data_IF_656390240701
#
_entry.id   IF_656390240701
#
_cell.length_a   1.000
_cell.length_b   1.000
_cell.length_c   1.000
_cell.angle_alpha   90.00
_cell.angle_beta   90.00
_cell.angle_gamma   90.00
#
_symmetry.space_group_name_H-M   'P 1'
#
loop_
_entity.id
_entity.type
_entity.pdbx_description
1 polymer ?
#
# COMPACT_ATOMS: atom_id res chain seq x y z
N UNK A 1 -32.61 12.58 27.58
CA UNK A 1 -31.36 12.53 26.96
C UNK A 1 -29.86 12.20 27.44
N UNK A 2 -29.76 11.30 28.30
CA UNK A 2 -28.42 10.47 28.29
C UNK A 2 -27.76 8.97 27.53
N UNK A 3 -29.39 8.59 27.19
CA UNK A 3 -29.40 6.64 26.40
C UNK A 3 -28.67 7.00 25.68
N UNK A 4 -29.38 7.99 24.65
CA UNK A 4 -28.55 7.97 23.28
C UNK A 4 -27.15 7.93 22.98
N UNK A 5 -26.74 9.59 23.59
CA UNK A 5 -24.99 9.91 23.71
C UNK A 5 -24.17 8.53 23.66
N UNK A 6 -24.80 8.09 24.95
CA UNK A 6 -23.79 6.83 25.77
C UNK A 6 -23.89 5.73 24.61
N UNK A 7 -25.12 5.30 24.03
CA UNK A 7 -25.22 4.20 22.78
C UNK A 7 -24.27 4.69 21.88
N UNK A 8 -24.44 5.66 21.68
CA UNK A 8 -24.01 6.73 20.31
C UNK A 8 -21.80 6.32 20.15
N UNK A 9 -21.33 6.34 22.01
CA UNK A 9 -20.21 6.36 22.06
C UNK A 9 -19.62 4.72 22.87
N UNK A 10 -20.42 4.02 22.63
CA UNK A 10 -20.33 2.78 23.17
C UNK A 10 -20.12 1.96 21.39
N UNK A 11 -20.81 2.47 20.60
CA UNK A 11 -20.61 1.67 19.23
C UNK A 11 -19.34 2.60 18.72
N UNK A 12 -19.49 3.72 18.44
CA UNK A 12 -17.81 3.81 18.23
C UNK A 12 -16.98 2.92 18.98
N UNK A 13 -16.51 3.17 20.11
CA UNK A 13 -16.07 2.08 21.08
C UNK A 13 -15.62 1.02 20.40
N UNK A 14 -17.12 0.21 20.08
CA UNK A 14 -16.83 -1.27 19.63
C UNK A 14 -16.18 -1.82 18.29
N UNK A 15 -16.44 -0.25 17.77
CA UNK A 15 -15.59 -0.38 16.29
C UNK A 15 -14.56 -0.05 16.10
N UNK A 16 -13.83 0.59 16.71
CA UNK A 16 -12.46 0.67 17.35
C UNK A 16 -11.81 -0.61 17.72
N UNK A 17 -12.43 -1.16 18.51
CA UNK A 17 -11.28 -2.34 19.25
C UNK A 17 -11.50 -3.44 18.11
N UNK A 18 -12.40 -3.31 17.32
CA UNK A 18 -12.90 -4.55 16.34
C UNK A 18 -11.40 -4.22 15.24
N UNK A 19 -11.07 -2.99 15.10
CA UNK A 19 -10.38 -2.51 14.13
C UNK A 19 -8.88 -2.81 14.56
N UNK A 20 -8.55 -2.90 15.86
CA UNK A 20 -7.47 -3.02 16.88
C UNK A 20 -7.36 -4.48 16.88
N UNK A 21 -8.29 -5.21 17.05
CA UNK A 21 -8.23 -6.67 17.47
C UNK A 21 -7.95 -7.07 15.53
N UNK A 22 -8.32 -6.57 14.57
CA UNK A 22 -7.91 -7.14 13.31
C UNK A 22 -6.09 -6.66 13.24
N UNK A 23 -6.04 -5.61 13.26
CA UNK A 23 -4.71 -5.13 13.38
C UNK A 23 -3.75 -6.27 14.18
N UNK A 24 -4.02 -6.11 15.94
CA UNK A 24 -3.16 -7.34 16.25
C UNK A 24 -3.16 -8.53 15.72
N UNK A 25 -4.35 -9.03 15.23
CA UNK A 25 -4.20 -10.44 14.55
C UNK A 25 -3.23 -10.34 12.88
N UNK A 26 -3.19 -9.34 12.48
CA UNK A 26 -2.21 -9.66 11.30
C UNK A 26 -0.86 -9.53 11.56
N UNK A 27 -0.80 -8.73 12.82
CA UNK A 27 1.05 -8.27 13.72
C UNK A 27 1.33 -9.86 14.06
N UNK A 28 0.35 -10.68 14.81
CA UNK A 28 0.52 -11.89 14.96
C UNK A 28 1.24 -13.15 13.91
N UNK A 29 0.21 -13.05 12.79
CA UNK A 29 0.36 -13.76 11.50
C UNK A 29 1.75 -13.20 10.97
N UNK A 30 2.00 -11.99 10.96
CA UNK A 30 3.01 -11.96 9.96
C UNK A 30 4.17 -11.56 10.42
N UNK A 31 4.77 -11.31 12.15
CA UNK A 31 6.00 -11.25 13.01
C UNK A 31 6.82 -11.74 12.42
N UNK A 32 6.85 -13.49 12.15
CA UNK A 32 8.09 -14.20 12.21
C UNK A 32 8.73 -13.82 10.61
N UNK A 33 7.44 -13.62 9.47
CA UNK A 33 8.43 -12.88 8.14
C UNK A 33 8.36 -12.05 8.79
N UNK A 34 8.09 -10.69 9.07
CA UNK A 34 8.89 -9.82 9.49
C UNK A 34 10.14 -9.50 10.33
N UNK A 35 10.10 -10.35 11.33
CA UNK A 35 11.52 -10.65 11.74
C UNK A 35 12.44 -11.48 10.86
N UNK A 36 11.97 -12.44 10.12
CA UNK A 36 13.35 -12.53 9.21
C UNK A 36 13.51 -11.22 7.51
N UNK A 37 12.43 -11.10 7.14
CA UNK A 37 12.69 -10.22 6.14
C UNK A 37 13.21 -8.30 6.17
N UNK A 38 12.86 -7.93 7.08
CA UNK A 38 12.73 -6.62 7.42
C UNK A 38 13.95 -6.18 8.64
N UNK A 39 13.57 -7.03 9.33
CA UNK A 39 14.73 -6.86 10.57
C UNK A 39 15.86 -7.32 11.03
N UNK A 40 16.08 -8.73 10.43
CA UNK A 40 17.11 -9.38 10.04
C UNK A 40 18.29 -9.28 8.83
N UNK A 41 17.71 -7.54 7.99
CA UNK A 41 18.51 -7.43 6.66
C UNK A 41 18.65 -6.26 6.79
N UNK A 42 19.36 -5.22 5.29
CA UNK A 42 19.39 -4.09 5.34
C UNK A 42 19.00 -3.28 5.43
N UNK A 43 18.56 -1.87 6.19
CA UNK A 43 17.32 -0.94 5.88
C UNK A 43 17.79 -0.54 4.24
N UNK A 44 16.52 -0.80 3.44
CA UNK A 44 15.89 -0.03 2.28
C UNK A 44 14.76 1.09 2.57
N UNK A 45 14.46 1.37 1.36
CA UNK A 45 13.61 2.35 1.11
C UNK A 45 11.95 2.32 1.66
N UNK A 46 11.36 0.55 0.96
CA UNK A 46 10.16 -0.10 1.07
C UNK A 46 10.48 -0.34 2.86
N UNK A 47 11.58 -0.72 3.42
CA UNK A 47 11.56 -0.48 4.83
C UNK A 47 11.21 0.51 5.75
N UNK A 48 11.17 1.94 5.19
CA UNK A 48 10.54 2.61 6.20
C UNK A 48 9.01 2.75 5.44
N UNK A 49 9.22 2.65 4.18
CA UNK A 49 7.66 2.72 3.93
C UNK A 49 6.64 1.46 4.41
N UNK A 50 7.59 0.66 4.42
CA UNK A 50 6.31 -0.54 5.59
C UNK A 50 6.26 -0.09 7.07
N UNK A 51 7.36 0.22 7.60
CA UNK A 51 7.29 0.73 9.13
C UNK A 51 6.14 2.10 8.96
N UNK A 52 6.08 2.71 7.89
CA UNK A 52 5.19 4.07 7.88
C UNK A 52 4.06 3.48 7.59
N UNK A 53 3.58 2.69 6.69
CA UNK A 53 2.39 2.06 7.13
C UNK A 53 1.49 1.46 7.72
N UNK A 54 2.47 0.53 8.49
CA UNK A 54 2.25 -0.35 9.54
C UNK A 54 2.44 0.25 10.74
N UNK A 55 3.01 1.03 11.12
CA UNK A 55 2.77 1.88 12.43
C UNK A 55 2.43 3.04 12.40
N UNK A 56 2.42 3.91 11.47
CA UNK A 56 0.94 4.79 11.43
C UNK A 56 -0.48 4.17 11.76
N UNK A 57 -0.62 3.10 11.52
CA UNK A 57 -2.02 2.59 12.04
C UNK A 57 -2.21 2.78 13.42
N UNK A 58 -1.12 2.24 14.47
CA UNK A 58 -1.10 2.92 15.75
C UNK A 58 -1.87 3.62 16.40
N UNK A 59 -1.83 4.55 15.59
CA UNK A 59 -2.62 6.13 15.80
C UNK A 59 -3.93 5.84 16.06
N UNK A 60 -4.44 4.77 15.69
CA UNK A 60 -6.41 4.51 15.65
C UNK A 60 -5.77 4.25 16.81
N UNK A 61 -5.19 3.13 18.02
CA UNK A 61 -5.41 2.78 19.13
C UNK A 61 -4.69 3.61 20.23
N UNK A 62 -4.31 4.95 19.56
CA UNK A 62 -4.10 6.03 20.38
C UNK A 62 -4.90 6.99 20.75
N UNK A 63 -6.02 6.83 19.53
CA UNK A 63 -7.19 7.95 19.33
C UNK A 63 -7.97 7.36 20.15
N UNK A 64 -7.98 5.75 20.17
CA UNK A 64 -9.03 4.97 20.78
C UNK A 64 -8.74 5.30 22.75
N UNK A 65 -7.60 5.40 22.68
CA UNK A 65 -6.89 5.87 24.33
C UNK A 65 -7.47 7.15 24.54
N UNK A 66 -7.51 7.47 23.40
CA UNK A 66 -7.48 9.28 24.08
C UNK A 66 -9.06 9.31 24.69
N UNK A 67 -9.82 8.69 23.59
CA UNK A 67 -11.03 8.38 23.77
C UNK A 67 -12.24 7.92 25.53
N UNK A 68 -11.72 6.91 25.58
CA UNK A 68 -11.57 6.28 26.84
C UNK A 68 -11.63 7.25 28.16
N UNK A 69 -11.28 8.48 27.81
CA UNK A 69 -11.27 8.68 29.62
C UNK A 69 -10.19 8.45 30.50
N UNK A 70 -9.92 7.01 30.30
CA UNK A 70 -8.50 6.71 30.95
C UNK A 70 -7.35 7.90 30.71
N UNK A 71 -7.24 8.54 30.33
CA UNK A 71 -6.61 10.18 30.35
C UNK A 71 -7.04 11.46 31.04
N UNK A 72 -6.69 11.63 32.78
CA UNK A 72 -7.73 12.32 32.95
C UNK A 72 -6.71 13.80 32.74
N UNK A 73 -7.28 14.82 32.01
CA UNK A 73 -6.64 16.32 31.96
C UNK A 73 -7.06 16.68 30.54
N UNK A 74 -8.32 17.34 30.41
CA UNK A 74 -8.63 18.35 29.27
C UNK A 74 -7.68 18.47 28.49
N UNK A 75 -6.18 19.13 28.73
CA UNK A 75 -5.18 19.41 28.05
C UNK A 75 -4.14 18.92 27.15
N UNK A 76 -4.25 17.74 27.69
CA UNK A 76 -3.64 16.45 27.24
C UNK A 76 -4.14 15.67 26.35
N UNK A 77 -5.56 15.96 25.78
CA UNK A 77 -6.39 15.86 24.67
C UNK A 77 -5.72 16.36 23.26
N UNK A 78 -5.72 17.53 23.29
CA UNK A 78 -5.55 18.12 22.14
C UNK A 78 -4.03 18.27 21.29
N UNK A 79 -3.43 17.84 21.88
CA UNK A 79 -1.65 17.58 21.75
C UNK A 79 -1.87 15.88 21.59
N UNK A 80 -2.19 14.93 21.94
CA UNK A 80 -2.19 13.86 21.59
C UNK A 80 -2.58 13.63 20.23
N UNK A 81 -4.32 14.48 20.16
CA UNK A 81 -5.04 14.37 19.34
C UNK A 81 -3.93 14.88 17.43
N UNK A 82 -3.59 15.49 17.65
CA UNK A 82 -2.35 16.81 16.79
C UNK A 82 -1.30 15.44 16.69
N UNK A 83 -0.81 14.68 17.58
CA UNK A 83 0.36 13.34 17.44
C UNK A 83 -0.40 12.74 16.72
N UNK A 84 -1.78 12.48 16.75
CA UNK A 84 -2.24 11.19 16.31
C UNK A 84 -2.47 11.31 14.90
N UNK A 85 -2.92 12.17 14.55
CA UNK A 85 -3.23 12.89 13.59
C UNK A 85 -1.91 13.35 12.30
N UNK A 86 -0.63 14.11 12.68
CA UNK A 86 0.03 13.41 12.25
C UNK A 86 0.63 12.45 12.35
N UNK A 87 0.50 11.32 12.72
CA UNK A 87 1.22 10.01 12.71
C UNK A 87 0.31 9.36 11.53
N UNK A 88 -1.17 9.55 11.38
CA UNK A 88 -1.98 9.50 10.03
C UNK A 88 -1.41 9.98 8.82
N UNK A 89 -1.05 11.20 8.76
CA UNK A 89 -0.57 11.23 8.01
C UNK A 89 0.50 11.04 7.04
N UNK A 90 1.85 10.52 8.04
CA UNK A 90 2.42 9.74 7.92
C UNK A 90 2.34 8.12 6.94
N UNK A 91 1.44 7.62 7.59
CA UNK A 91 0.65 6.50 6.84
C UNK A 91 -0.10 6.61 5.40
N UNK A 92 -1.22 7.60 5.54
CA UNK A 92 -1.40 7.86 4.08
C UNK A 92 -0.39 8.19 2.71
N UNK A 93 0.45 8.69 3.40
CA UNK A 93 1.83 9.22 2.30
C UNK A 93 2.01 8.39 2.16
N UNK A 94 2.96 7.26 2.74
CA UNK A 94 3.11 5.87 2.77
C UNK A 94 2.43 5.27 1.59
N UNK A 95 1.01 5.14 2.36
CA UNK A 95 0.19 4.34 1.14
C UNK A 95 0.06 5.30 -0.38
N UNK A 96 0.54 6.53 -0.69
CA UNK A 96 0.02 7.27 -1.61
C UNK A 96 1.57 6.72 -2.58
N UNK A 97 2.54 6.94 -1.93
CA UNK A 97 4.00 6.99 -2.20
C UNK A 97 3.90 5.05 -2.92
N UNK A 98 3.55 3.88 -2.07
CA UNK A 98 3.64 2.94 -2.85
C UNK A 98 3.10 2.87 -3.78
N UNK A 99 1.64 3.25 -3.83
CA UNK A 99 0.41 3.04 -4.68
C UNK A 99 1.26 3.54 -5.90
N UNK A 100 1.41 5.03 -6.33
CA UNK A 100 1.97 5.98 -7.11
C UNK A 100 3.61 5.43 -8.11
N UNK A 101 4.30 4.74 -6.98
CA UNK A 101 5.49 3.72 -6.91
C UNK A 101 5.33 2.72 -8.38
N UNK A 102 4.17 2.11 -7.81
CA UNK A 102 3.86 0.89 -8.14
C UNK A 102 3.01 1.22 -9.47
N UNK A 103 2.76 2.14 -9.68
CA UNK A 103 1.53 2.34 -10.78
C UNK A 103 2.73 2.88 -11.98
N UNK A 104 3.86 3.97 -11.61
CA UNK A 104 4.62 4.08 -12.56
C UNK A 104 5.73 3.04 -12.81
N UNK A 105 6.27 2.08 -11.87
CA UNK A 105 6.79 0.74 -12.90
C UNK A 105 5.74 -0.15 -13.45
N UNK A 106 5.02 -0.09 -13.45
CA UNK A 106 3.77 -1.00 -14.20
C UNK A 106 3.55 -0.07 -15.60
N UNK A 107 3.94 0.92 -15.75
CA UNK A 107 3.81 1.82 -16.73
C UNK A 107 5.62 1.76 -17.48
N UNK A 108 6.64 1.41 -17.62
CA UNK A 108 7.87 1.37 -17.36
C UNK A 108 8.46 2.79 -17.57
N UNK A 109 8.28 3.00 -16.36
CA UNK A 109 8.67 4.83 -16.18
C UNK A 109 8.30 6.00 -16.79
N UNK A 110 6.61 5.93 -17.46
CA UNK A 110 6.49 6.71 -18.06
C UNK A 110 6.04 8.07 -17.81
N UNK A 111 6.90 9.17 -18.40
CA UNK A 111 7.33 10.08 -17.20
C UNK A 111 5.63 10.79 -17.59
N UNK A 112 4.34 10.40 -17.97
CA UNK A 112 3.36 11.14 -18.18
C UNK A 112 2.24 10.86 -16.79
N UNK A 113 3.08 9.35 -16.25
CA UNK A 113 2.38 8.52 -15.15
C UNK A 113 2.81 9.21 -13.94
N UNK A 114 4.16 9.54 -13.93
CA UNK A 114 4.88 10.32 -12.85
C UNK A 114 4.71 11.56 -12.74
N UNK A 115 4.02 12.36 -14.06
CA UNK A 115 3.59 14.01 -13.73
C UNK A 115 2.38 13.78 -13.42
N UNK A 116 1.54 12.84 -13.57
CA UNK A 116 -0.56 12.57 -12.93
C UNK A 116 -0.25 12.28 -11.44
N UNK A 117 0.44 10.94 -11.53
CA UNK A 117 0.30 10.76 -9.88
C UNK A 117 1.30 11.31 -9.14
N UNK A 118 2.30 11.97 -9.51
CA UNK A 118 3.14 12.99 -8.47
C UNK A 118 2.38 13.88 -8.23
N UNK A 119 1.75 15.11 -9.40
CA UNK A 119 1.02 16.12 -8.99
C UNK A 119 -0.32 15.74 -8.08
N UNK A 120 -1.01 14.61 -8.59
CA UNK A 120 -2.16 14.24 -7.52
C UNK A 120 -1.96 13.54 -6.18
N UNK A 121 -0.78 12.99 -5.84
CA UNK A 121 -0.03 12.50 -4.80
C UNK A 121 0.38 13.63 -3.99
N UNK A 122 0.80 14.76 -4.36
CA UNK A 122 1.32 15.98 -3.88
C UNK A 122 0.50 16.93 -3.40
N UNK A 123 -0.67 16.76 -4.56
CA UNK A 123 -2.07 17.65 -3.93
C UNK A 123 -2.73 16.89 -2.40
N UNK A 124 -2.97 15.88 -2.44
CA UNK A 124 -3.53 14.72 -1.49
C UNK A 124 -2.54 15.25 -0.20
N UNK A 125 -1.21 14.97 -0.22
CA UNK A 125 -0.49 14.92 0.83
C UNK A 125 -0.04 16.53 1.76
N UNK A 126 -0.49 17.64 0.76
CA UNK A 126 -0.51 18.79 0.41
C UNK A 126 -1.78 19.10 1.78
N UNK A 127 -3.16 18.34 1.28
CA UNK A 127 -4.49 18.81 1.75
C UNK A 127 -4.40 17.77 2.86
N UNK A 128 -3.90 16.46 3.14
CA UNK A 128 -3.43 15.69 4.27
C UNK A 128 -2.91 16.60 5.77
N UNK A 129 -1.95 17.53 5.18
CA UNK A 129 -1.04 18.34 6.00
C UNK A 129 -2.14 19.23 6.34
N UNK A 130 -2.29 20.14 5.80
CA UNK A 130 -2.77 21.55 5.86
C UNK A 130 -4.55 21.02 6.53
N UNK A 131 -5.17 19.53 6.49
CA UNK A 131 -6.20 19.40 7.53
C UNK A 131 -5.76 19.24 9.22
N UNK A 132 -4.29 18.66 9.52
CA UNK A 132 -3.75 18.53 11.08
C UNK A 132 -3.87 20.19 11.63
N UNK A 133 -3.55 21.19 11.83
CA UNK A 133 -4.17 22.09 12.49
C UNK A 133 -5.23 22.36 12.94
N UNK A 134 -6.39 22.13 12.36
CA UNK A 134 -7.50 22.12 12.36
C UNK A 134 -8.47 21.16 12.83
N UNK A 135 -7.54 19.93 13.42
CA UNK A 135 -8.42 19.03 14.63
C UNK A 135 -8.24 19.09 15.65
N UNK A 136 -9.32 19.10 16.31
CA UNK A 136 -9.93 19.34 17.68
C UNK A 136 -9.94 18.31 18.68
N UNK A 137 -10.17 17.80 19.69
CA UNK A 137 -10.25 16.71 20.44
C UNK A 137 -11.89 16.97 20.84
N UNK A 138 -12.28 18.64 20.93
CA UNK A 138 -13.71 18.99 21.59
C UNK A 138 -13.91 19.90 20.94
N UNK A 139 -14.98 19.80 20.06
CA UNK A 139 -15.54 21.40 19.36
C UNK A 139 -16.12 21.43 17.88
N UNK A 140 -16.15 22.12 17.10
CA UNK A 140 -16.24 22.51 15.74
C UNK A 140 -15.28 22.21 15.17
N UNK A 141 -14.62 20.81 14.05
CA UNK A 141 -13.56 20.26 13.78
C UNK A 141 -12.97 21.64 12.71
N UNK A 142 -11.99 21.46 11.85
CA UNK A 142 -11.36 22.39 10.99
C UNK A 142 -12.45 22.62 9.40
N UNK A 143 -11.70 22.96 8.54
CA UNK A 143 -12.50 23.45 7.41
C UNK A 143 -12.81 22.22 6.74
N UNK A 144 -14.48 22.27 6.53
CA UNK A 144 -15.61 21.29 5.80
C UNK A 144 -14.56 20.90 4.36
N UNK A 145 -14.21 21.72 3.67
CA UNK A 145 -14.30 21.80 2.24
C UNK A 145 -12.98 21.06 2.25
N UNK A 146 -11.47 21.49 2.98
CA UNK A 146 -10.24 20.27 2.81
C UNK A 146 -10.44 18.90 3.25
N UNK A 147 -11.36 19.00 4.48
CA UNK A 147 -11.78 17.19 4.32
C UNK A 147 -12.40 16.72 3.56
N UNK A 148 -13.39 17.35 3.00
CA UNK A 148 -14.19 16.53 1.56
C UNK A 148 -13.23 16.73 0.24
N UNK A 149 -12.42 17.50 -0.18
CA UNK A 149 -11.35 17.73 -1.14
C UNK A 149 -10.59 16.33 -0.89
N UNK A 150 -9.85 16.35 0.18
CA UNK A 150 -8.61 15.19 0.70
C UNK A 150 -9.63 13.63 0.46
N UNK A 151 -10.85 13.25 1.01
CA UNK A 151 -10.92 12.80 0.40
C UNK A 151 -11.50 11.77 -0.94
N UNK A 152 -12.30 13.21 -1.81
CA UNK A 152 -12.47 13.07 -3.49
C UNK A 152 -11.09 12.73 -3.57
N UNK A 153 -10.25 13.35 -3.77
CA UNK A 153 -8.85 13.12 -4.01
C UNK A 153 -8.08 11.78 -3.78
N UNK A 154 -7.98 11.48 -2.78
CA UNK A 154 -7.63 10.29 -2.07
C UNK A 154 -8.59 9.22 -2.89
N UNK A 155 -9.96 8.81 -3.13
CA UNK A 155 -10.15 7.61 -4.05
C UNK A 155 -10.01 8.15 -5.21
N UNK A 156 -10.16 9.25 -5.93
CA UNK A 156 -9.50 9.43 -7.14
C UNK A 156 -8.17 8.88 -7.57
N UNK A 157 -7.48 8.83 -6.64
CA UNK A 157 -6.03 8.66 -6.71
C UNK A 157 -6.25 6.81 -6.79
N UNK A 158 -6.77 6.43 -5.61
CA UNK A 158 -6.73 4.85 -5.98
C UNK A 158 -7.62 4.58 -7.09
N UNK A 159 -8.48 4.83 -6.90
CA UNK A 159 -8.78 4.25 -8.20
C UNK A 159 -8.66 3.94 -9.47
N UNK A 160 -7.79 5.33 -9.59
CA UNK A 160 -6.68 5.40 -11.00
C UNK A 160 -5.85 4.55 -10.83
N UNK A 161 -4.90 4.64 -9.89
CA UNK A 161 -3.98 3.28 -9.69
C UNK A 161 -4.72 2.27 -9.98
N UNK A 162 -5.71 1.59 -9.34
CA UNK A 162 -6.21 0.10 -9.50
C UNK A 162 -6.39 -0.20 -10.74
N UNK A 163 -7.35 1.07 -11.48
CA UNK A 163 -7.80 0.63 -13.34
C UNK A 163 -6.46 0.38 -13.66
N UNK A 164 -5.46 1.43 -13.93
CA UNK A 164 -4.06 1.52 -14.61
C UNK A 164 -3.59 0.50 -14.54
N UNK A 165 -3.18 -0.16 -12.69
CA UNK A 165 -2.45 -1.42 -12.64
C UNK A 165 -3.51 -2.75 -13.29
N UNK A 166 -4.65 -2.46 -13.06
CA UNK A 166 -5.62 -3.68 -13.54
C UNK A 166 -5.41 -3.66 -15.05
N UNK A 167 -5.99 -3.06 -15.52
CA UNK A 167 -5.49 -2.64 -17.07
C UNK A 167 -4.36 -3.28 -17.73
N UNK A 168 -3.27 -2.38 -16.94
CA UNK A 168 -2.22 -2.97 -17.50
C UNK A 168 -1.86 -4.46 -17.60
N UNK A 169 -1.71 -5.37 -15.86
CA UNK A 169 -1.99 -6.31 -15.72
C UNK A 169 -2.88 -7.37 -16.86
N UNK A 170 -3.88 -7.24 -17.14
CA UNK A 170 -5.12 -7.63 -18.17
C UNK A 170 -4.25 -8.19 -19.16
N UNK A 171 -3.82 -6.70 -19.78
CA UNK A 171 -2.96 -6.59 -21.10
C UNK A 171 -1.99 -7.72 -20.58
N UNK A 172 -1.14 -8.02 -19.72
CA UNK A 172 -0.12 -8.95 -20.20
C UNK A 172 -0.37 -10.24 -19.99
N UNK A 173 -1.55 -9.98 -19.06
CA UNK A 173 -2.42 -11.47 -19.47
C UNK A 173 -2.83 -12.47 -20.23
N UNK A 174 -3.39 -11.25 -20.90
CA UNK A 174 -4.01 -11.47 -22.53
C UNK A 174 -2.82 -11.74 -23.64
N UNK A 175 -1.94 -11.19 -23.47
CA UNK A 175 -0.34 -11.68 -23.83
C UNK A 175 0.11 -12.87 -23.57
N UNK A 176 -0.27 -13.19 -22.85
CA UNK A 176 0.39 -14.72 -21.83
C UNK A 176 -0.35 -15.89 -22.61
N UNK A 177 -1.66 -15.62 -22.31
CA UNK A 177 -2.82 -16.48 -22.77
C UNK A 177 -2.58 -17.14 -24.14
N UNK A 178 -2.83 -15.87 -25.13
CA UNK A 178 -2.55 -16.32 -26.53
C UNK A 178 -1.18 -17.07 -27.32
N UNK A 179 -0.22 -17.76 -26.26
CA UNK A 179 0.88 -17.94 -26.66
C UNK A 179 1.09 -19.47 -26.07
N UNK A 180 0.34 -20.09 -25.64
CA UNK A 180 0.21 -21.37 -25.20
C UNK A 180 1.59 -22.26 -24.70
N UNK A 181 1.65 -22.03 -23.10
CA UNK A 181 1.19 -23.35 -21.86
C UNK A 181 2.82 -23.77 -21.69
N UNK A 182 3.84 -23.19 -21.08
CA UNK A 182 4.61 -24.13 -20.23
C UNK A 182 4.87 -23.33 -18.68
N UNK A 183 3.85 -23.54 -17.89
CA UNK A 183 2.84 -23.93 -16.79
C UNK A 183 3.60 -24.06 -15.75
N UNK A 184 5.01 -23.67 -15.25
CA UNK A 184 5.56 -23.71 -14.13
C UNK A 184 6.19 -22.55 -13.34
N UNK A 185 7.14 -21.86 -14.13
CA UNK A 185 7.90 -20.45 -14.08
C UNK A 185 6.88 -18.80 -13.91
N UNK A 186 5.57 -19.45 -14.48
CA UNK A 186 4.46 -18.33 -14.72
C UNK A 186 3.66 -18.37 -13.27
N UNK A 187 3.63 -19.01 -12.84
CA UNK A 187 2.62 -19.43 -11.55
C UNK A 187 3.13 -18.28 -10.10
N UNK A 188 4.42 -17.98 -10.04
CA UNK A 188 5.08 -17.22 -9.19
C UNK A 188 5.06 -15.32 -9.35
N UNK A 189 5.37 -15.51 -10.36
CA UNK A 189 4.81 -13.86 -11.25
C UNK A 189 3.79 -13.63 -11.66
N UNK A 190 3.23 -14.57 -12.12
CA UNK A 190 1.66 -14.97 -11.30
C UNK A 190 1.08 -14.69 -10.20
N UNK A 191 1.50 -14.94 -9.62
CA UNK A 191 0.87 -15.09 -8.13
C UNK A 191 1.07 -13.79 -7.58
N UNK A 192 2.24 -12.73 -7.59
CA UNK A 192 2.78 -11.71 -7.44
C UNK A 192 2.04 -10.56 -7.89
N UNK A 193 1.47 -10.75 -9.08
CA UNK A 193 0.72 -9.93 -9.46
C UNK A 193 -1.29 -10.10 -9.44
N UNK A 194 -0.92 -11.06 -9.16
CA UNK A 194 -2.65 -11.30 -8.79
C UNK A 194 -2.55 -11.19 -7.45
N UNK A 195 -2.15 -11.54 -7.09
CA UNK A 195 -2.43 -11.04 -5.14
C UNK A 195 -2.24 -9.03 -4.77
N UNK A 196 -1.15 -8.97 -5.49
CA UNK A 196 -1.37 -6.99 -5.67
C UNK A 196 -2.79 -6.46 -6.20
N UNK A 197 -2.91 -7.11 -7.57
CA UNK A 197 -4.57 -6.55 -7.83
C UNK A 197 -5.46 -6.99 -7.01
N UNK A 198 -5.42 -7.91 -6.37
CA UNK A 198 -6.34 -8.21 -5.28
C UNK A 198 -6.32 -7.11 -4.28
N UNK A 199 -5.20 -6.77 -3.65
CA UNK A 199 -5.08 -6.19 -2.77
C UNK A 199 -5.56 -4.92 -3.23
N UNK A 200 -5.48 -4.16 -4.37
CA UNK A 200 -5.67 -3.10 -5.63
C UNK A 200 -7.02 -2.82 -5.29
N UNK A 201 -7.74 -3.57 -5.79
CA UNK A 201 -9.15 -3.84 -6.00
C UNK A 201 -10.19 -3.56 -4.97
N UNK A 202 -9.61 -4.65 -4.10
CA UNK A 202 -10.44 -4.80 -2.64
C UNK A 202 -10.09 -3.26 -1.50
N UNK A 203 -8.73 -2.53 -2.09
CA UNK A 203 -8.46 -1.09 -1.37
C UNK A 203 -9.32 -0.18 -1.64
N UNK A 204 -9.91 -0.14 -3.22
CA UNK A 204 -10.57 0.74 -3.96
C UNK A 204 -11.44 0.96 -3.62
N UNK A 205 -12.37 -0.67 -3.97
CA UNK A 205 -13.42 -0.99 -3.48
C UNK A 205 -14.02 -0.37 -2.02
N UNK A 206 -12.86 -1.11 -0.93
CA UNK A 206 -13.98 0.04 0.78
C UNK A 206 -13.69 1.10 0.08
N UNK A 207 -13.05 1.96 -0.55
CA UNK A 207 -12.46 3.45 -0.31
C UNK A 207 -13.65 4.12 -0.84
N UNK A 208 -13.87 3.59 -2.16
CA UNK A 208 -15.13 3.90 -2.78
C UNK A 208 -16.28 3.57 -2.38
N UNK A 209 -16.54 2.49 -1.73
CA UNK A 209 -17.33 2.13 -0.87
C UNK A 209 -18.33 3.11 0.29
N UNK A 210 -16.83 3.78 0.73
CA UNK A 210 -16.87 4.83 2.03
C UNK A 210 -17.40 6.05 1.71
N UNK A 211 -16.81 6.14 0.30
CA UNK A 211 -17.56 7.78 -0.29
C UNK A 211 -18.69 7.57 -0.89
N UNK A 212 -19.22 6.34 -1.06
CA UNK A 212 -20.59 6.76 -1.47
C UNK A 212 -21.35 6.02 -0.40
N UNK A 213 -21.31 5.70 1.09
CA UNK A 213 -22.41 6.00 2.04
C UNK A 213 -22.26 6.93 2.85
N UNK A 214 -21.08 8.22 2.42
CA UNK A 214 -21.05 9.38 3.28
C UNK A 214 -22.30 10.23 2.49
N UNK A 215 -22.21 10.25 1.18
CA UNK A 215 -23.18 10.71 0.09
C UNK A 215 -25.13 10.14 0.05
N UNK A 216 -25.00 8.92 0.48
CA UNK A 216 -26.28 7.94 0.20
C UNK A 216 -26.65 8.15 1.73
N UNK A 217 -26.14 7.86 2.75
CA UNK A 217 -26.69 7.90 3.72
C UNK A 217 -26.98 8.90 4.77
N UNK A 218 -27.71 9.03 5.69
CA UNK A 218 -28.13 10.44 6.28
C UNK A 218 -26.20 9.85 7.41
N UNK A 219 -25.91 11.11 8.44
CA UNK A 219 -24.71 11.23 8.94
C UNK A 219 -24.83 10.40 10.13
N UNK A 220 -24.38 9.21 10.48
CA UNK A 220 -24.87 8.73 11.63
C UNK A 220 -24.96 7.31 12.10
N UNK A 221 -25.06 6.74 10.52
CA UNK A 221 -25.47 5.28 10.22
C UNK A 221 -24.39 3.95 10.40
N UNK A 222 -24.50 3.56 10.44
CA UNK A 222 -23.54 2.11 11.61
C UNK A 222 -22.38 1.86 10.33
N UNK A 223 -22.81 1.60 9.29
CA UNK A 223 -22.02 1.22 8.64
C UNK A 223 -21.29 2.30 7.76
N UNK A 224 -21.84 3.59 7.62
CA UNK A 224 -20.67 4.46 7.14
C UNK A 224 -19.60 5.01 8.02
N UNK A 225 -20.29 4.66 9.58
CA UNK A 225 -18.87 5.12 10.50
C UNK A 225 -18.27 3.73 10.51
N UNK A 226 -18.50 2.58 10.52
CA UNK A 226 -17.56 1.44 10.44
C UNK A 226 -16.70 1.67 8.78
N UNK A 227 -16.89 1.96 8.36
CA UNK A 227 -16.53 1.99 6.57
C UNK A 227 -15.32 3.34 6.58
N UNK A 228 -15.43 4.24 7.63
CA UNK A 228 -14.55 5.70 7.48
C UNK A 228 -13.88 5.18 8.48
N UNK A 229 -13.89 4.92 9.85
CA UNK A 229 -12.96 4.19 10.82
C UNK A 229 -12.13 2.87 10.08
N UNK A 230 -12.62 2.05 9.37
CA UNK A 230 -11.74 0.89 9.40
C UNK A 230 -10.80 1.23 7.73
N UNK A 231 -11.42 2.09 6.63
CA UNK A 231 -10.40 2.61 5.24
C UNK A 231 -9.15 2.38 5.69
N UNK A 232 -8.80 3.49 6.54
CA UNK A 232 -7.24 3.84 6.64
C UNK A 232 -6.62 2.72 7.44
N UNK A 233 -6.67 1.60 8.62
CA UNK A 233 -6.33 0.77 8.97
C UNK A 233 -6.74 -0.59 7.80
N UNK A 234 -7.54 -0.56 7.02
CA UNK A 234 -7.31 -1.90 5.88
C UNK A 234 -6.74 -1.59 4.47
N UNK A 235 -6.41 -0.23 4.29
CA UNK A 235 -5.69 0.34 2.96
C UNK A 235 -4.07 0.02 3.87
N UNK A 236 -3.69 0.96 4.98
CA UNK A 236 -2.40 0.57 5.26
C UNK A 236 -2.03 -1.34 5.54
N UNK A 237 -3.31 -2.25 5.78
CA UNK A 237 -2.90 -3.18 6.17
C UNK A 237 -2.59 -4.00 5.18
N UNK A 238 -2.97 -3.61 4.26
CA UNK A 238 -3.13 -4.43 2.66
C UNK A 238 -1.66 -3.61 1.89
N UNK A 239 -1.27 -2.67 1.99
CA UNK A 239 -0.41 -1.69 2.10
C UNK A 239 0.96 -2.43 2.35
N UNK A 240 0.97 -3.01 3.66
CA UNK A 240 2.24 -3.40 4.39
C UNK A 240 2.42 -4.75 3.99
N UNK A 241 0.93 -5.72 3.71
CA UNK A 241 1.01 -6.97 3.35
C UNK A 241 2.04 -6.96 1.93
N UNK A 242 1.31 -6.18 1.10
CA UNK A 242 1.35 -5.98 -0.38
C UNK A 242 3.28 -6.07 -0.38
N UNK A 243 4.14 -4.74 0.44
CA UNK A 243 5.35 -4.52 0.72
C UNK A 243 6.10 -6.01 1.02
N UNK A 244 5.93 -7.11 2.00
CA UNK A 244 6.51 -8.25 2.60
C UNK A 244 6.10 -9.33 1.58
N UNK A 245 4.96 -8.95 1.04
CA UNK A 245 5.03 -10.14 -0.04
C UNK A 245 6.25 -9.94 -1.35
N UNK A 246 6.35 -8.54 -1.31
CA UNK A 246 7.48 -8.14 -2.73
C UNK A 246 8.95 -8.42 -1.96
N UNK A 247 9.06 -8.15 -0.57
CA UNK A 247 10.51 -8.27 -0.41
C UNK A 247 10.43 -10.01 0.01
N UNK A 248 9.72 -10.83 0.54
CA UNK A 248 10.25 -12.24 0.38
C UNK A 248 10.34 -12.50 -1.11
N UNK A 249 9.35 -11.88 -2.26
CA UNK A 249 9.58 -12.51 -3.78
C UNK A 249 11.52 -11.74 -4.19
N UNK A 250 11.75 -10.90 -3.57
CA UNK A 250 12.93 -10.32 -3.71
C UNK A 250 14.31 -10.95 -3.55
N UNK A 251 13.50 -11.77 -2.10
CA UNK A 251 14.48 -12.73 -1.52
C UNK A 251 14.54 -13.99 -2.34
N UNK A 252 13.86 -14.78 -2.54
CA UNK A 252 13.80 -15.95 -3.21
C UNK A 252 14.45 -15.66 -4.58
N UNK A 253 14.33 -15.16 -5.04
CA UNK A 253 15.23 -14.25 -6.36
C UNK A 253 16.73 -14.08 -6.44
N UNK A 254 17.00 -13.56 -5.30
CA UNK A 254 18.41 -13.50 -5.29
C UNK A 254 18.97 -14.75 -4.69
N UNK A 255 18.17 -15.24 -3.89
CA UNK A 255 18.80 -16.85 -3.23
C UNK A 255 19.09 -18.13 -4.77
N UNK A 256 18.17 -18.14 -5.47
CA UNK A 256 17.80 -18.93 -6.57
C UNK A 256 19.00 -18.37 -7.69
N UNK A 257 19.38 -17.60 -7.61
CA UNK A 257 20.90 -16.86 -8.82
C UNK A 257 22.08 -17.00 -7.50
N UNK A 258 22.48 -17.42 -6.33
CA UNK A 258 23.36 -17.77 -5.76
C UNK A 258 23.67 -19.07 -5.85
N UNK A 259 22.73 -20.12 -5.94
CA UNK A 259 23.14 -21.73 -6.01
C UNK A 259 23.78 -22.07 -7.02
N UNK A 260 23.26 -21.33 -8.29
CA UNK A 260 24.58 -21.38 -9.53
C UNK A 260 25.91 -21.71 -10.15
N UNK A 261 26.47 -21.60 -8.89
CA UNK A 261 27.84 -21.63 -9.10
C UNK A 261 28.09 -23.06 -8.66
N UNK A 262 28.19 -24.17 -9.90
CA UNK A 262 28.46 -25.67 -10.24
C UNK A 262 29.37 -25.48 -11.73
N UNK A 263 30.58 -25.75 -12.25
CA UNK A 263 31.38 -26.24 -13.16
C UNK A 263 31.78 -27.08 -13.56
N UNK A 264 30.05 -27.67 -14.09
CA UNK A 264 30.22 -28.67 -15.01
C UNK A 264 29.05 -28.59 -16.06
N UNK A 265 29.64 -29.29 -17.40
CA UNK A 265 29.10 -28.69 -18.88
C UNK A 265 27.10 -29.32 -19.09
N UNK A 266 26.83 -28.25 -19.77
CA UNK A 266 25.97 -28.80 -20.48
C UNK A 266 24.63 -27.24 -20.19
N UNK A 267 24.72 -26.94 -21.09
CA UNK A 267 23.69 -25.80 -21.89
C UNK A 267 22.34 -25.36 -21.17
N UNK A 268 22.31 -25.31 -20.04
CA UNK A 268 21.50 -24.54 -19.31
C UNK A 268 20.71 -23.21 -19.96
N UNK A 269 19.49 -22.85 -20.35
CA UNK A 269 19.78 -21.20 -20.44
C UNK A 269 20.01 -20.78 -18.82
N UNK A 270 20.10 -19.84 -18.88
CA UNK A 270 20.50 -19.14 -17.53
C UNK A 270 19.23 -18.10 -17.14
N UNK A 271 18.92 -18.25 -15.63
CA UNK A 271 18.23 -17.59 -15.32
C UNK A 271 17.98 -15.77 -15.56
N UNK A 272 16.75 -15.38 -15.33
CA UNK A 272 16.71 -13.86 -15.27
C UNK A 272 18.15 -12.87 -14.67
N UNK A 273 18.17 -12.38 -16.51
CA UNK A 273 19.53 -11.09 -16.45
C UNK A 273 18.16 -9.83 -16.07
N UNK A 274 18.55 -9.08 -14.33
CA UNK A 274 18.37 -7.91 -14.79
C UNK A 274 19.55 -7.44 -15.25
N UNK A 275 19.33 -6.61 -16.18
CA UNK A 275 20.83 -6.07 -16.59
C UNK A 275 21.86 -5.47 -15.34
N UNK A 276 22.53 -6.21 -14.36
CA UNK A 276 23.60 -5.83 -13.75
C UNK A 276 24.24 -5.20 -15.07
N UNK A 277 24.26 -3.62 -15.19
CA UNK A 277 25.41 -3.45 -15.92
C UNK A 277 26.25 -3.02 -14.50
N UNK A 278 27.12 -3.79 -14.19
CA UNK A 278 27.97 -3.88 -13.28
C UNK A 278 29.35 -3.23 -14.01
N UNK A 279 29.27 -1.96 -14.25
CA UNK A 279 30.62 -0.94 -14.85
C UNK A 279 31.12 -0.97 -13.04
N UNK A 280 32.60 -1.91 -13.12
CA UNK A 280 32.71 -1.70 -11.64
C UNK A 280 33.85 -0.23 -11.68
N UNK A 281 33.75 1.08 -12.47
CA UNK A 281 33.66 2.40 -12.14
C UNK A 281 32.53 3.46 -11.66
N UNK A 282 31.19 2.62 -11.78
CA UNK A 282 30.21 3.57 -11.54
C UNK A 282 29.87 3.21 -9.48
N UNK A 283 30.00 4.87 -8.87
CA UNK A 283 29.48 4.77 -7.54
C UNK A 283 28.04 3.81 -7.51
N UNK A 284 27.84 3.64 -6.39
CA UNK A 284 26.16 3.10 -5.63
C UNK A 284 25.03 3.42 -6.29
N UNK A 285 24.77 3.58 -7.25
CA UNK A 285 23.28 4.08 -7.52
C UNK A 285 22.36 4.00 -6.88
N UNK A 286 22.10 4.42 -5.79
CA UNK A 286 20.88 4.52 -5.11
C UNK A 286 19.82 3.79 -6.12
N UNK A 287 19.36 2.52 -5.59
CA UNK A 287 18.25 1.48 -5.89
C UNK A 287 17.47 2.49 -5.75
N UNK A 288 16.29 2.98 -7.29
CA UNK A 288 15.02 4.09 -6.93
C UNK A 288 14.23 3.25 -6.40
N UNK A 289 13.59 3.36 -5.24
CA UNK A 289 12.14 2.88 -4.72
C UNK A 289 11.28 2.25 -5.93
N UNK A 290 11.14 2.67 -7.23
CA UNK A 290 10.28 2.20 -8.23
C UNK A 290 11.18 0.88 -9.08
N UNK A 291 12.47 0.76 -8.50
CA UNK A 291 13.04 -0.61 -9.36
C UNK A 291 12.78 -1.74 -7.95
N UNK A 292 12.23 -1.41 -6.77
CA UNK A 292 12.20 -2.96 -6.01
C UNK A 292 10.66 -3.06 -6.34
N UNK A 293 9.51 -2.14 -7.23
CA UNK A 293 8.09 -2.45 -7.66
C UNK A 293 8.12 -3.67 -8.53
N UNK A 294 9.15 -3.24 -9.73
CA UNK A 294 9.63 -4.55 -10.63
C UNK A 294 9.60 -3.40 -12.08
N UNK A 295 9.13 -4.56 -13.22
CA UNK A 295 9.21 -4.30 -14.40
C UNK A 295 7.71 -3.98 -15.32
N UNK A 296 7.96 -3.38 -15.82
CA UNK A 296 6.49 -3.30 -16.66
C UNK A 296 6.22 -4.77 -17.59
N UNK A 297 4.63 -5.41 -16.75
CA UNK A 297 4.38 -6.89 -17.26
C UNK A 297 3.96 -6.79 -18.95
N UNK A 298 3.88 -5.11 -19.14
CA UNK A 298 3.51 -6.12 -20.89
C UNK A 298 4.58 -6.01 -21.63
N UNK A 299 6.09 -5.60 -21.60
CA UNK A 299 7.27 -5.45 -22.16
C UNK A 299 7.65 -6.56 -21.65
N UNK A 300 7.69 -7.31 -20.44
CA UNK A 300 8.18 -9.02 -20.02
C UNK A 300 7.71 -9.73 -20.62
N UNK A 301 5.95 -9.76 -20.92
CA UNK A 301 5.04 -10.54 -21.70
C UNK A 301 5.61 -10.43 -23.41
N UNK A 302 5.85 -9.09 -23.61
CA UNK A 302 6.59 -9.01 -24.99
C UNK A 302 7.99 -9.31 -24.99
N UNK A 303 8.80 -9.46 -24.44
CA UNK A 303 10.61 -10.26 -24.51
C UNK A 303 10.36 -11.56 -24.19
N UNK A 304 9.25 -12.37 -23.78
CA UNK A 304 9.22 -13.51 -23.45
C UNK A 304 8.52 -14.00 -24.56
N UNK A 305 7.60 -13.97 -25.26
CA UNK A 305 7.46 -13.89 -26.42
C UNK A 305 8.22 -14.09 -27.61
N UNK A 306 9.14 -12.91 -27.76
CA UNK A 306 9.94 -12.95 -28.83
C UNK A 306 11.16 -13.94 -29.03
N UNK A 307 11.50 -13.72 -26.88
CA UNK A 307 13.08 -15.13 -27.16
C UNK A 307 12.44 -16.55 -27.49
N UNK A 308 10.71 -16.89 -27.47
CA UNK A 308 10.71 -18.16 -27.95
C UNK A 308 9.84 -18.61 -29.47
N UNK A 309 9.80 -17.33 -30.49
CA UNK A 309 9.77 -17.34 -31.35
C UNK A 309 11.06 -17.35 -32.56
N UNK A 310 12.61 -17.48 -31.83
CA UNK A 310 13.91 -17.50 -32.17
C UNK A 310 13.81 -18.89 -32.89
N UNK A 311 13.77 -19.46 -33.88
CA UNK A 311 14.19 -20.68 -33.90
C UNK A 311 15.89 -21.34 -33.08
N UNK A 312 15.30 -22.78 -33.07
CA UNK A 312 16.83 -22.95 -32.18
C UNK A 312 18.02 -23.72 -33.46
#
# INVERSE_FOLDING_TARGET
MSSAEGVHSIIRLMIQYSSITVLFYDYALTWTREVKFFWSRKFKISTALYIACRYAMVSNILYTLALSDMLPGMRVCDNAYKICSAISVVGRSAIIIVWGARTYAVFNRNKCVLVVFGTLGLLVIGLDISHVPGVVCVGNSGNPIVEELLIIFMVVYEVLSAILTTVRSWQAMKISITGAWRSQRQKLSYLVLREGLLYSIFVSATTLGALILRYTRAQGSLPQRLLNADTLPISGLLTARFLLHLREWDHKASESTSDDWSPEAGQKKSPIQFVDFIDPNREPVQRSIVDEFGEDPVLRARRERASNSLPR
#
